data_IF_760524152792
#
_entry.id   IF_760524152792
#
_cell.length_a   1.000
_cell.length_b   1.000
_cell.length_c   1.000
_cell.angle_alpha   90.00
_cell.angle_beta   90.00
_cell.angle_gamma   90.00
#
_symmetry.space_group_name_H-M   'P 1'
#
loop_
_entity.id
_entity.type
_entity.pdbx_description
1 polymer ?
#
# COMPACT_ATOMS: atom_id res chain seq x y z
N UNK A 1 14.78 36.33 17.29
CA UNK A 1 15.72 34.98 17.26
C UNK A 1 15.30 33.74 16.47
N UNK A 2 15.83 33.02 15.68
CA UNK A 2 14.99 32.18 15.17
C UNK A 2 15.51 30.98 15.65
N UNK A 3 14.62 30.31 16.29
CA UNK A 3 15.02 28.90 17.04
C UNK A 3 14.18 27.68 16.07
N UNK A 4 14.89 27.04 16.06
CA UNK A 4 14.51 25.32 15.18
C UNK A 4 13.84 24.92 15.92
N UNK A 5 12.86 24.09 15.86
CA UNK A 5 11.71 23.49 16.72
C UNK A 5 11.53 21.84 15.70
N UNK A 6 12.23 21.03 16.43
CA UNK A 6 12.33 19.93 15.99
C UNK A 6 11.79 18.74 16.13
N UNK A 7 10.35 18.25 16.12
CA UNK A 7 9.27 17.21 16.19
C UNK A 7 9.27 16.23 15.56
N UNK A 8 9.50 14.47 15.97
CA UNK A 8 9.20 13.69 15.67
C UNK A 8 7.69 12.88 16.72
N UNK A 9 6.66 12.68 15.48
CA UNK A 9 5.43 12.24 15.82
C UNK A 9 4.67 13.39 16.43
N UNK A 10 5.33 14.67 16.10
CA UNK A 10 4.56 15.64 17.50
C UNK A 10 4.90 15.72 18.76
N UNK A 11 6.31 14.82 19.03
CA UNK A 11 6.95 15.36 20.48
C UNK A 11 8.56 16.14 19.74
N UNK A 12 8.58 17.13 20.66
CA UNK A 12 10.21 18.00 20.18
C UNK A 12 11.08 16.94 20.85
N UNK A 13 11.79 16.65 19.74
CA UNK A 13 13.09 16.04 19.97
C UNK A 13 14.52 17.25 19.86
N UNK A 14 14.38 18.05 19.21
CA UNK A 14 15.73 19.03 19.01
C UNK A 14 14.62 20.47 19.36
N UNK A 15 15.77 21.03 19.58
CA UNK A 15 15.41 22.85 19.88
C UNK A 15 17.14 23.66 19.30
N UNK A 16 17.23 24.14 18.69
CA UNK A 16 18.18 25.14 18.49
C UNK A 16 18.38 26.57 17.76
N UNK A 17 19.19 27.06 18.49
CA UNK A 17 19.24 28.75 18.07
C UNK A 17 19.76 28.69 16.42
N UNK A 18 19.26 29.29 15.38
CA UNK A 18 19.63 28.95 13.85
C UNK A 18 20.76 30.42 13.48
N UNK A 19 20.31 31.68 14.55
CA UNK A 19 20.91 32.26 14.25
C UNK A 19 20.79 33.37 15.27
N UNK A 20 21.66 33.84 15.94
CA UNK A 20 22.14 34.52 17.14
C UNK A 20 21.96 35.66 17.08
N UNK A 21 22.41 36.26 15.84
CA UNK A 21 22.92 37.72 15.56
C UNK A 21 23.87 38.21 16.41
N UNK A 22 25.03 37.34 16.76
CA UNK A 22 26.45 37.71 17.27
C UNK A 22 25.42 37.91 19.42
N UNK A 23 24.56 37.05 19.27
CA UNK A 23 24.06 37.13 20.92
C UNK A 23 23.26 38.41 21.34
N UNK A 24 22.76 39.26 19.96
CA UNK A 24 21.50 40.28 20.07
C UNK A 24 20.68 39.57 20.06
N UNK A 25 20.10 38.38 19.44
CA UNK A 25 18.90 37.88 19.17
C UNK A 25 18.26 36.71 20.04
N UNK A 26 19.43 36.50 21.25
CA UNK A 26 19.25 35.72 22.46
C UNK A 26 18.44 36.36 23.30
N UNK A 27 17.78 35.20 24.02
CA UNK A 27 16.69 35.36 25.24
C UNK A 27 18.12 35.83 26.52
N UNK A 28 17.91 37.00 27.29
CA UNK A 28 18.74 37.43 28.06
C UNK A 28 18.65 37.37 29.57
N UNK A 29 17.17 36.10 29.94
CA UNK A 29 17.18 35.77 31.16
C UNK A 29 16.37 34.36 30.97
N UNK A 30 17.07 33.27 30.77
CA UNK A 30 16.46 32.42 29.94
C UNK A 30 15.93 31.34 30.97
N UNK A 31 15.91 31.66 32.14
CA UNK A 31 15.04 31.16 33.43
C UNK A 31 13.40 32.31 33.97
N UNK A 32 13.27 32.79 32.85
CA UNK A 32 12.19 34.45 33.28
C UNK A 32 10.72 33.21 32.81
N UNK A 33 9.58 33.53 32.97
CA UNK A 33 8.43 32.66 32.41
C UNK A 33 8.09 33.49 30.74
N UNK A 34 9.01 34.45 30.79
CA UNK A 34 9.20 35.27 29.46
C UNK A 34 10.12 34.90 27.96
N UNK A 35 10.38 34.05 27.39
CA UNK A 35 11.09 33.08 26.55
C UNK A 35 12.17 35.01 26.08
N UNK A 36 11.29 35.15 25.68
CA UNK A 36 11.41 36.82 24.61
C UNK A 36 11.83 38.08 24.90
N UNK A 37 12.85 38.11 26.25
CA UNK A 37 13.30 39.17 26.63
C UNK A 37 14.77 39.56 26.01
N UNK A 38 15.02 40.68 25.00
CA UNK A 38 16.09 40.77 24.57
C UNK A 38 16.57 42.28 25.04
N UNK A 39 18.12 42.42 24.85
CA UNK A 39 18.63 43.56 25.57
C UNK A 39 19.21 44.51 24.53
N UNK A 40 18.76 44.45 23.16
CA UNK A 40 19.21 45.06 21.91
C UNK A 40 17.99 45.57 21.31
N UNK A 41 17.88 47.02 21.00
CA UNK A 41 16.67 47.33 20.09
C UNK A 41 16.48 46.83 18.63
N UNK A 42 17.62 46.63 18.45
CA UNK A 42 18.09 46.01 16.61
C UNK A 42 17.03 44.75 16.49
N UNK A 43 16.01 44.98 15.35
CA UNK A 43 15.22 43.84 14.75
C UNK A 43 16.29 42.65 14.46
N UNK A 44 15.73 41.64 14.50
CA UNK A 44 16.79 40.30 14.32
C UNK A 44 16.72 40.37 12.54
N UNK A 45 17.80 39.66 12.16
CA UNK A 45 17.91 39.78 10.45
C UNK A 45 16.55 39.03 9.98
N UNK A 46 16.51 38.95 8.60
CA UNK A 46 15.39 38.89 8.25
C UNK A 46 15.06 37.44 7.36
N UNK A 47 16.59 36.95 7.39
CA UNK A 47 16.87 35.73 6.63
C UNK A 47 17.62 35.01 7.87
N UNK A 48 18.15 33.63 7.37
CA UNK A 48 18.80 33.14 9.09
C UNK A 48 18.75 31.32 7.85
N UNK A 49 19.87 30.91 8.25
CA UNK A 49 20.34 29.53 7.26
C UNK A 49 20.90 28.86 8.57
N UNK A 50 20.32 27.43 8.41
CA UNK A 50 21.61 26.46 9.75
C UNK A 50 20.39 25.15 9.73
N UNK A 51 21.31 24.08 10.33
CA UNK A 51 21.21 22.80 10.11
C UNK A 51 20.62 22.46 11.97
N UNK A 52 19.68 21.44 11.68
CA UNK A 52 18.93 20.81 12.93
C UNK A 52 19.97 19.87 12.57
N UNK A 53 19.90 18.91 13.51
CA UNK A 53 20.97 17.83 13.78
C UNK A 53 20.09 16.79 15.13
N UNK A 54 19.24 15.69 14.86
CA UNK A 54 18.89 14.99 16.05
C UNK A 54 19.57 13.17 15.88
N UNK A 55 19.52 12.73 17.21
CA UNK A 55 19.76 10.92 17.33
C UNK A 55 18.53 10.22 16.94
N UNK A 56 18.47 9.25 16.00
CA UNK A 56 17.28 8.68 15.68
C UNK A 56 17.71 7.55 16.45
N UNK A 57 18.70 6.80 16.92
CA UNK A 57 18.77 5.94 17.96
C UNK A 57 17.84 6.17 19.24
N UNK A 58 17.67 7.05 19.54
CA UNK A 58 16.61 6.91 20.88
C UNK A 58 15.48 6.37 20.00
N UNK A 59 14.94 6.80 19.09
CA UNK A 59 13.69 6.59 18.36
C UNK A 59 13.06 4.96 18.36
N UNK A 60 12.12 4.26 18.45
CA UNK A 60 11.25 3.07 18.32
C UNK A 60 11.72 2.96 16.45
N UNK A 61 12.35 1.55 16.36
CA UNK A 61 12.17 0.99 15.00
C UNK A 61 10.50 1.46 14.44
N UNK A 62 10.37 1.96 13.06
CA UNK A 62 9.71 2.28 12.31
C UNK A 62 9.01 3.66 11.49
N UNK A 63 7.70 3.81 10.82
CA UNK A 63 7.55 5.16 10.60
C UNK A 63 7.37 5.51 11.57
N UNK A 64 8.08 7.35 11.31
CA UNK A 64 8.03 8.38 11.52
C UNK A 64 7.41 9.87 11.15
N UNK A 65 6.72 10.72 12.04
CA UNK A 65 6.63 11.72 10.96
C UNK A 65 7.65 13.03 11.55
N UNK A 66 8.42 13.51 10.84
CA UNK A 66 9.17 15.19 11.28
C UNK A 66 8.82 15.98 10.71
N UNK A 67 8.39 16.86 11.83
CA UNK A 67 8.30 18.16 11.42
C UNK A 67 9.55 19.28 12.51
N UNK A 68 9.77 20.48 11.31
CA UNK A 68 10.41 21.22 11.33
C UNK A 68 9.87 22.62 11.06
N UNK A 69 10.11 23.01 12.45
CA UNK A 69 9.46 24.55 12.43
C UNK A 69 10.20 25.17 13.04
N UNK A 70 9.96 26.65 12.40
CA UNK A 70 10.97 27.94 12.82
C UNK A 70 10.09 28.75 13.86
N UNK A 71 10.90 29.12 14.91
CA UNK A 71 9.87 30.48 15.65
C UNK A 71 10.50 31.38 15.71
N UNK A 72 10.04 32.78 15.41
CA UNK A 72 10.45 33.90 15.32
C UNK A 72 10.97 34.69 16.70
N UNK A 73 11.22 36.09 16.55
CA UNK A 73 11.53 37.36 18.13
C UNK A 73 10.26 36.89 18.92
N UNK A 74 9.29 36.89 18.07
CA UNK A 74 7.47 37.07 18.45
C UNK A 74 7.30 36.02 18.79
N UNK A 75 7.79 35.05 18.77
CA UNK A 75 7.17 33.46 19.41
C UNK A 75 6.29 32.87 17.98
N UNK A 76 6.20 33.48 17.01
CA UNK A 76 5.71 32.77 15.73
C UNK A 76 6.56 31.83 15.33
N UNK A 77 5.45 30.73 15.22
CA UNK A 77 5.81 29.41 14.86
C UNK A 77 5.35 28.84 13.43
N UNK A 78 6.27 28.57 12.58
CA UNK A 78 5.86 28.30 10.86
C UNK A 78 6.60 27.02 10.39
N UNK A 79 5.31 26.23 10.35
CA UNK A 79 6.53 24.91 10.32
C UNK A 79 6.62 25.26 8.67
N UNK A 80 8.53 25.24 8.46
CA UNK A 80 9.29 25.09 7.50
C UNK A 80 9.62 23.68 6.54
N UNK A 81 9.45 22.69 7.00
CA UNK A 81 9.57 21.26 6.75
C UNK A 81 8.25 20.31 7.07
N UNK A 82 8.10 19.30 6.43
CA UNK A 82 7.69 18.44 7.03
C UNK A 82 8.11 16.63 6.25
N UNK A 83 8.40 15.51 6.59
CA UNK A 83 8.64 14.92 5.95
C UNK A 83 8.31 13.32 6.85
N UNK A 84 8.14 12.50 6.11
CA UNK A 84 8.40 10.87 6.79
C UNK A 84 9.71 10.41 6.61
N UNK A 85 9.75 9.51 7.93
CA UNK A 85 11.03 8.59 7.70
C UNK A 85 10.99 7.23 8.19
N UNK A 86 11.84 6.65 8.82
CA UNK A 86 12.14 5.16 8.62
C UNK A 86 13.09 5.01 9.37
N UNK A 87 13.04 4.39 11.19
CA UNK A 87 14.42 3.78 12.02
C UNK A 87 14.85 2.37 11.99
N UNK A 88 15.52 2.28 11.87
CA UNK A 88 16.41 0.77 11.58
C UNK A 88 17.18 0.31 12.51
N UNK A 89 16.97 0.29 14.21
CA UNK A 89 18.22 0.39 15.36
C UNK A 89 18.70 -0.48 15.03
N UNK A 90 18.56 -1.82 14.68
CA UNK A 90 18.54 -3.31 14.46
C UNK A 90 19.40 -3.37 12.77
N UNK A 91 20.41 -3.47 12.01
CA UNK A 91 20.96 -4.10 10.75
C UNK A 91 19.98 -4.78 9.88
N UNK A 92 19.37 -4.33 8.63
CA UNK A 92 18.46 -4.70 7.93
C UNK A 92 18.88 -4.57 6.63
N UNK A 93 18.64 -6.39 6.27
CA UNK A 93 18.67 -6.72 5.19
C UNK A 93 18.22 -5.88 3.84
N UNK A 94 18.91 -5.22 2.45
CA UNK A 94 18.04 -4.30 1.85
C UNK A 94 17.98 -5.04 0.33
N UNK A 95 19.17 -5.82 0.20
CA UNK A 95 19.77 -6.35 -1.38
C UNK A 95 20.39 -7.61 -0.51
N UNK A 96 20.30 -9.03 -1.09
CA UNK A 96 21.03 -10.37 -0.38
C UNK A 96 22.25 -9.94 -1.03
N UNK A 97 23.06 -11.23 -0.24
CA UNK A 97 24.61 -11.65 -0.75
C UNK A 97 24.54 -11.91 -1.95
N UNK A 98 24.85 -11.84 -3.08
CA UNK A 98 25.05 -12.50 -4.49
C UNK A 98 26.40 -13.26 -4.41
N UNK A 99 26.25 -14.26 -5.51
CA UNK A 99 27.21 -15.22 -5.69
C UNK A 99 27.65 -14.97 -7.01
N UNK A 100 28.82 -15.11 -7.93
CA UNK A 100 29.62 -14.95 -8.61
C UNK A 100 30.78 -15.68 -8.94
N UNK A 101 31.43 -16.08 -10.24
CA UNK A 101 32.55 -17.14 -10.30
C UNK A 101 32.06 -18.53 -11.37
N UNK A 102 32.89 -18.63 -10.97
CA UNK A 102 33.12 -20.76 -11.69
C UNK A 102 32.22 -22.08 -10.50
N UNK A 103 31.37 -22.54 -10.95
CA UNK A 103 30.20 -23.23 -9.86
C UNK A 103 31.37 -24.89 -9.96
N UNK A 104 32.44 -24.57 -10.21
CA UNK A 104 33.67 -26.29 -10.55
C UNK A 104 34.48 -26.58 -9.34
N UNK A 105 34.40 -27.78 -9.08
CA UNK A 105 35.71 -27.73 -8.17
C UNK A 105 36.84 -27.69 -8.64
N UNK A 106 37.68 -26.61 -7.75
CA UNK A 106 38.89 -26.16 -8.00
C UNK A 106 38.84 -25.07 -8.50
N UNK A 107 37.35 -24.16 -9.22
CA UNK A 107 37.05 -22.91 -9.65
C UNK A 107 37.00 -22.02 -8.26
N UNK A 108 36.67 -20.93 -8.46
CA UNK A 108 36.13 -20.40 -7.25
C UNK A 108 34.66 -19.11 -7.22
N UNK A 109 34.45 -19.24 -6.28
CA UNK A 109 32.79 -18.48 -6.41
C UNK A 109 33.53 -17.21 -5.44
N UNK A 110 32.78 -15.95 -5.49
CA UNK A 110 32.99 -14.61 -4.96
C UNK A 110 31.34 -14.71 -4.59
N UNK A 111 31.53 -13.93 -3.20
CA UNK A 111 30.24 -13.14 -2.46
C UNK A 111 30.40 -11.52 -2.15
N UNK A 112 29.30 -11.20 -2.98
CA UNK A 112 29.16 -9.86 -2.29
C UNK A 112 28.55 -9.64 -0.59
N UNK A 113 28.34 -8.72 -0.22
CA UNK A 113 28.10 -8.54 1.23
C UNK A 113 26.61 -8.07 0.83
N UNK A 114 25.54 -7.52 -0.18
CA UNK A 114 24.85 -7.08 -0.39
C UNK A 114 24.68 -5.56 0.14
N UNK A 115 23.69 -5.03 0.67
CA UNK A 115 23.27 -3.88 0.76
C UNK A 115 22.50 -3.98 2.23
N UNK A 116 22.46 -3.29 3.29
CA UNK A 116 22.02 -3.27 4.61
C UNK A 116 21.71 -1.71 4.95
N UNK A 117 20.88 -1.24 5.88
CA UNK A 117 20.35 -0.53 6.17
C UNK A 117 21.00 -0.60 7.94
N UNK A 118 20.47 0.73 8.41
CA UNK A 118 20.51 0.12 10.00
C UNK A 118 22.25 0.30 10.45
N UNK A 119 23.40 0.80 9.45
CA UNK A 119 24.22 1.38 9.91
C UNK A 119 25.14 0.28 10.35
N UNK A 120 25.66 -1.24 9.66
CA UNK A 120 26.18 -2.62 10.29
C UNK A 120 27.47 -1.89 10.75
N UNK A 121 28.04 -2.36 11.63
CA UNK A 121 29.68 -1.96 12.15
C UNK A 121 30.38 -3.15 12.04
N UNK A 122 29.75 -4.51 11.87
CA UNK A 122 30.43 -5.71 11.14
C UNK A 122 29.47 -6.21 10.41
N UNK A 123 30.23 -7.21 9.38
CA UNK A 123 29.77 -8.18 8.55
C UNK A 123 30.62 -9.35 8.88
N UNK A 124 30.00 -10.37 9.19
CA UNK A 124 30.46 -11.85 8.92
C UNK A 124 30.10 -13.04 7.97
N UNK A 125 31.15 -13.18 7.26
CA UNK A 125 30.57 -14.57 5.97
C UNK A 125 30.76 -16.06 6.13
N UNK A 126 29.75 -16.68 5.85
CA UNK A 126 30.15 -17.87 5.93
C UNK A 126 29.90 -18.76 4.69
N UNK A 127 30.18 -19.78 4.46
CA UNK A 127 29.49 -20.49 2.99
C UNK A 127 29.15 -21.85 3.75
N UNK A 128 28.06 -21.80 3.12
CA UNK A 128 27.08 -23.12 3.35
C UNK A 128 26.98 -23.99 2.17
N UNK A 129 26.85 -25.28 2.82
CA UNK A 129 26.90 -26.80 1.54
C UNK A 129 25.88 -27.32 1.69
N UNK A 130 24.99 -27.02 0.59
CA UNK A 130 23.32 -27.49 0.50
C UNK A 130 23.40 -28.71 0.14
N UNK A 131 22.63 -29.44 -0.29
CA UNK A 131 21.79 -30.02 -1.12
C UNK A 131 21.97 -30.17 -2.58
N UNK A 132 21.51 -31.06 -3.53
CA UNK A 132 21.44 -30.62 -5.28
C UNK A 132 20.13 -29.62 -5.39
N UNK A 133 19.43 -29.33 -4.40
CA UNK A 133 17.92 -29.28 -4.78
C UNK A 133 18.33 -27.93 -3.98
N UNK A 134 19.53 -27.51 -3.16
CA UNK A 134 19.25 -26.18 -3.08
C UNK A 134 19.37 -26.02 -1.20
N UNK A 135 18.55 -27.32 -0.83
CA UNK A 135 18.06 -27.38 0.38
C UNK A 135 19.08 -28.07 1.58
N UNK A 136 18.63 -28.22 2.91
CA UNK A 136 19.56 -29.05 3.72
C UNK A 136 20.97 -28.00 4.03
N UNK A 137 20.96 -27.13 3.79
CA UNK A 137 22.56 -26.21 3.80
C UNK A 137 23.46 -26.16 5.27
N UNK A 138 24.32 -26.84 5.03
CA UNK A 138 25.13 -26.83 6.37
C UNK A 138 26.28 -25.69 6.36
N UNK A 139 27.05 -25.47 7.38
CA UNK A 139 28.00 -24.40 7.41
C UNK A 139 29.16 -25.32 7.08
N UNK A 140 30.10 -24.54 6.37
CA UNK A 140 31.13 -25.03 6.18
C UNK A 140 32.59 -24.66 7.03
N UNK A 141 32.98 -25.20 7.32
CA UNK A 141 33.86 -25.25 8.97
C UNK A 141 35.12 -24.40 8.26
N UNK A 142 35.17 -23.29 9.08
CA UNK A 142 36.65 -22.53 8.38
C UNK A 142 36.29 -21.28 6.93
N UNK A 143 34.94 -21.69 6.65
CA UNK A 143 35.04 -21.14 4.93
C UNK A 143 34.25 -19.69 5.77
N UNK A 144 34.57 -18.42 5.64
CA UNK A 144 34.30 -17.79 6.28
C UNK A 144 34.59 -15.92 4.99
N UNK A 145 35.19 -16.52 4.52
CA UNK A 145 36.22 -15.45 3.19
C UNK A 145 35.00 -14.93 2.36
N UNK A 146 35.32 -13.89 1.87
CA UNK A 146 34.66 -13.22 0.39
C UNK A 146 34.80 -14.23 -0.87
N UNK A 147 35.66 -15.29 -0.71
CA UNK A 147 36.09 -16.17 -2.02
C UNK A 147 35.81 -17.51 -1.06
N UNK A 148 35.50 -18.42 -2.09
CA UNK A 148 35.71 -19.98 -1.44
C UNK A 148 35.96 -20.64 -3.16
N UNK A 149 36.57 -21.92 -2.58
CA UNK A 149 36.72 -22.65 -3.61
C UNK A 149 36.27 -24.00 -3.70
N UNK A 150 35.46 -24.53 -4.49
CA UNK A 150 34.51 -25.46 -4.29
C UNK A 150 35.65 -26.41 -4.17
N UNK A 151 35.28 -27.63 -3.34
CA UNK A 151 36.45 -29.12 -3.25
C UNK A 151 35.30 -30.04 -3.73
N UNK A 152 36.02 -31.19 -3.87
CA UNK A 152 35.49 -32.60 -4.22
C UNK A 152 34.29 -32.80 -3.38
N UNK A 153 34.09 -32.55 -1.81
CA UNK A 153 33.40 -32.29 -1.09
C UNK A 153 31.83 -31.79 -1.42
N UNK A 154 32.03 -30.97 -2.43
CA UNK A 154 30.88 -29.83 -2.85
C UNK A 154 30.40 -30.14 -4.31
N UNK A 155 31.19 -31.16 -4.50
CA UNK A 155 30.91 -31.83 -6.44
C UNK A 155 29.41 -32.24 -6.10
N UNK A 156 28.59 -31.65 -7.34
CA UNK A 156 26.52 -31.85 -7.22
C UNK A 156 26.18 -31.75 -6.46
N UNK A 157 26.74 -30.61 -5.57
CA UNK A 157 25.80 -29.79 -4.76
C UNK A 157 25.97 -28.46 -5.10
N UNK A 158 25.17 -27.36 -4.39
CA UNK A 158 24.95 -26.03 -4.52
C UNK A 158 25.53 -25.43 -2.89
N UNK A 159 26.04 -24.24 -3.29
CA UNK A 159 26.57 -23.33 -2.32
C UNK A 159 25.79 -22.58 -2.72
N UNK A 160 25.88 -22.12 -0.95
CA UNK A 160 24.86 -20.55 -0.72
C UNK A 160 26.07 -19.69 0.50
N UNK A 161 25.95 -18.94 0.48
CA UNK A 161 26.47 -17.76 1.15
C UNK A 161 25.55 -17.11 2.16
N UNK A 162 26.23 -16.65 3.32
CA UNK A 162 25.40 -16.34 4.52
C UNK A 162 26.33 -15.15 5.10
N UNK A 163 25.66 -14.03 4.77
CA UNK A 163 26.45 -12.67 5.50
C UNK A 163 25.16 -11.91 6.56
N UNK A 164 26.44 -12.31 8.11
CA UNK A 164 25.84 -11.58 9.09
C UNK A 164 25.78 -10.50 9.51
N UNK A 165 25.08 -9.05 9.34
CA UNK A 165 25.38 -8.02 9.86
C UNK A 165 25.17 -7.54 10.80
N UNK A 166 25.69 -6.97 12.25
CA UNK A 166 25.87 -6.35 13.42
C UNK A 166 26.02 -5.33 13.42
N UNK A 167 25.30 -4.97 14.26
CA UNK A 167 25.20 -3.00 15.13
C UNK A 167 24.73 -3.40 16.84
N UNK A 168 25.08 -2.57 17.39
CA UNK A 168 24.97 -2.04 18.80
C UNK A 168 23.14 -2.85 19.00
N UNK A 169 22.49 -2.27 18.18
CA UNK A 169 21.10 -2.82 18.13
C UNK A 169 20.72 -4.31 18.07
N UNK A 170 21.61 -4.64 17.09
CA UNK A 170 21.65 -6.70 16.68
C UNK A 170 22.06 -7.03 15.94
N UNK A 171 22.20 -8.32 15.64
CA UNK A 171 22.72 -9.01 14.09
C UNK A 171 21.54 -9.50 13.12
N UNK A 172 21.57 -9.20 12.30
CA UNK A 172 20.72 -9.82 11.22
C UNK A 172 21.15 -10.30 9.78
N UNK A 173 20.58 -12.04 9.56
CA UNK A 173 21.70 -12.55 8.42
C UNK A 173 20.94 -12.64 7.11
N UNK A 174 21.46 -12.63 6.21
CA UNK A 174 21.30 -12.50 4.69
C UNK A 174 21.60 -13.72 3.88
N UNK A 175 21.12 -14.73 2.89
CA UNK A 175 21.47 -15.23 2.25
C UNK A 175 21.55 -15.49 1.24
N UNK A 176 22.80 -15.77 0.29
CA UNK A 176 22.41 -15.60 -1.46
C UNK A 176 21.43 -16.34 -1.86
N UNK A 177 21.16 -16.42 -3.35
CA UNK A 177 20.73 -17.65 -4.08
C UNK A 177 22.05 -18.46 -3.77
N UNK A 178 21.14 -20.06 -4.00
CA UNK A 178 22.15 -21.16 -4.36
C UNK A 178 23.12 -20.71 -5.78
N UNK A 179 24.16 -20.93 -5.53
CA UNK A 179 25.29 -21.74 -7.15
C UNK A 179 24.52 -22.27 -7.80
N UNK A 180 24.60 -22.51 -9.35
CA UNK A 180 25.01 -23.61 -10.04
C UNK A 180 25.07 -24.58 -9.27
N UNK A 181 25.18 -26.18 -9.75
CA UNK A 181 25.00 -27.05 -9.25
C UNK A 181 27.13 -27.11 -9.13
N UNK A 182 27.64 -27.46 -8.77
CA UNK A 182 29.26 -28.12 -8.84
C UNK A 182 29.83 -28.94 -9.41
N UNK A 183 30.07 -28.49 -10.55
CA UNK A 183 30.76 -29.60 -11.36
C UNK A 183 32.31 -30.06 -11.05
N UNK A 184 31.95 -31.44 -10.96
CA UNK A 184 33.23 -32.09 -10.59
C UNK A 184 34.48 -31.77 -11.87
N UNK A 185 35.34 -32.52 -11.38
CA UNK A 185 37.03 -31.86 -12.04
C UNK A 185 36.96 -32.07 -13.27
N UNK A 186 36.22 -32.94 -13.77
CA UNK A 186 35.97 -33.75 -15.75
C UNK A 186 34.36 -32.74 -15.87
N UNK A 187 34.13 -31.69 -15.48
CA UNK A 187 32.64 -31.02 -15.70
C UNK A 187 31.41 -31.24 -15.65
N UNK A 188 31.03 -32.62 -14.91
CA UNK A 188 29.62 -33.26 -14.88
C UNK A 188 29.23 -32.75 -13.42
N UNK A 189 27.90 -32.47 -13.51
CA UNK A 189 26.84 -32.24 -12.39
C UNK A 189 26.00 -33.18 -11.30
N UNK A 190 26.33 -34.31 -12.02
CA UNK A 190 25.65 -35.10 -11.41
C UNK A 190 26.55 -36.90 -11.57
N UNK A 191 26.61 -37.77 -10.31
CA UNK A 191 27.62 -38.63 -10.12
C UNK A 191 27.40 -39.61 -11.94
N UNK A 192 28.81 -40.41 -11.92
CA UNK A 192 28.51 -40.67 -13.15
C UNK A 192 27.64 -42.81 -12.78
N UNK A 193 26.52 -42.62 -13.37
CA UNK A 193 25.52 -43.92 -12.89
C UNK A 193 26.24 -45.07 -13.85
N UNK A 194 26.98 -45.60 -12.90
CA UNK A 194 27.83 -47.57 -13.55
C UNK A 194 26.88 -47.91 -13.31
N UNK A 195 25.78 -48.28 -13.24
CA UNK A 195 24.80 -49.32 -12.31
C UNK A 195 23.69 -50.12 -14.16
N UNK A 196 23.92 -51.22 -13.96
CA UNK A 196 23.10 -51.48 -14.96
C UNK A 196 21.21 -51.29 -14.45
N UNK A 197 20.58 -50.82 -15.30
CA UNK A 197 19.52 -50.88 -14.88
C UNK A 197 18.66 -52.19 -14.58
N UNK A 198 18.24 -52.79 -13.35
CA UNK A 198 17.45 -53.83 -12.39
C UNK A 198 15.98 -53.35 -12.73
N UNK A 199 14.93 -54.10 -13.19
CA UNK A 199 13.53 -53.84 -13.16
C UNK A 199 12.62 -53.75 -11.54
N UNK A 200 11.92 -52.89 -11.40
CA UNK A 200 11.29 -53.08 -10.20
C UNK A 200 11.28 -54.15 -9.43
N UNK A 201 10.79 -54.42 -7.98
CA UNK A 201 10.29 -54.90 -7.36
C UNK A 201 9.29 -54.11 -5.93
N UNK A 202 7.63 -54.44 -6.47
CA UNK A 202 6.81 -54.08 -5.98
C UNK A 202 6.38 -53.70 -4.97
N UNK A 203 5.65 -53.09 -4.17
CA UNK A 203 5.10 -52.54 -3.22
C UNK A 203 4.94 -53.56 -1.96
N UNK A 204 5.58 -53.80 -0.96
CA UNK A 204 4.63 -53.81 0.54
C UNK A 204 4.81 -52.64 1.47
N UNK A 205 3.63 -52.57 2.17
CA UNK A 205 4.38 -51.51 3.48
C UNK A 205 3.51 -52.71 4.64
N UNK A 206 3.51 -52.71 6.14
CA UNK A 206 3.16 -51.41 6.80
C UNK A 206 4.20 -51.32 7.94
N UNK A 207 3.71 -50.28 8.79
CA UNK A 207 4.71 -49.35 10.10
C UNK A 207 5.17 -50.34 11.05
N UNK A 208 5.47 -49.39 12.61
CA UNK A 208 5.12 -48.16 13.06
C UNK A 208 5.81 -47.21 13.80
N UNK A 209 5.18 -46.26 14.34
CA UNK A 209 5.52 -45.68 15.43
C UNK A 209 6.98 -44.77 15.52
N UNK A 210 6.88 -42.83 15.41
CA UNK A 210 7.46 -42.80 16.52
C UNK A 210 6.78 -41.17 16.59
N UNK A 211 6.90 -41.02 18.43
CA UNK A 211 6.94 -40.29 19.00
C UNK A 211 6.46 -38.45 18.70
N UNK A 212 5.69 -38.05 18.95
CA UNK A 212 5.33 -36.81 18.73
C UNK A 212 6.25 -35.92 19.78
N UNK A 213 7.14 -34.81 19.01
CA UNK A 213 8.28 -33.98 19.60
C UNK A 213 6.54 -33.09 20.26
N UNK A 214 7.19 -32.48 21.53
CA UNK A 214 6.25 -31.62 22.23
C UNK A 214 6.30 -30.12 21.19
N UNK A 215 5.21 -29.41 21.02
CA UNK A 215 5.81 -28.27 20.13
C UNK A 215 6.16 -27.32 21.10
N UNK A 216 7.63 -26.21 20.55
CA UNK A 216 7.81 -25.23 21.87
C UNK A 216 6.90 -24.10 22.11
N UNK A 217 6.87 -24.11 22.96
CA UNK A 217 6.13 -22.82 23.72
C UNK A 217 6.07 -21.70 22.92
N UNK A 218 4.91 -21.32 22.45
CA UNK A 218 4.79 -19.96 21.50
C UNK A 218 5.45 -18.72 21.70
N UNK A 219 6.28 -17.86 20.53
CA UNK A 219 6.93 -17.47 20.78
C UNK A 219 5.99 -16.22 21.10
N UNK A 220 7.06 -14.99 21.47
CA UNK A 220 5.81 -14.11 21.64
C UNK A 220 5.58 -13.44 20.74
N UNK A 221 4.24 -13.37 20.51
CA UNK A 221 3.73 -12.76 19.54
C UNK A 221 3.77 -11.76 18.58
N UNK A 222 4.26 -11.86 17.61
CA UNK A 222 5.14 -10.80 16.95
C UNK A 222 4.71 -9.52 16.56
N UNK A 223 5.04 -8.23 17.02
CA UNK A 223 3.98 -7.33 16.81
C UNK A 223 3.50 -7.23 15.63
N UNK A 224 2.35 -6.32 15.70
CA UNK A 224 0.97 -6.53 14.91
C UNK A 224 1.82 -5.86 13.39
N UNK A 225 1.34 -6.55 12.13
CA UNK A 225 1.30 -5.73 11.16
C UNK A 225 1.23 -4.51 10.97
N UNK A 226 1.62 -3.68 10.37
CA UNK A 226 1.31 -2.06 10.18
C UNK A 226 0.69 -2.24 8.86
N UNK A 227 -0.74 -2.20 8.89
CA UNK A 227 -1.30 -1.99 7.73
C UNK A 227 -2.15 -1.04 7.40
N UNK A 228 -1.29 0.24 7.77
CA UNK A 228 -1.87 1.33 7.05
C UNK A 228 -3.55 1.73 6.88
N UNK A 229 -3.90 1.32 8.19
CA UNK A 229 -5.18 1.51 8.47
C UNK A 229 -6.26 0.54 7.85
N UNK A 230 -6.05 -0.94 7.24
CA UNK A 230 -6.62 -1.66 6.34
C UNK A 230 -6.87 -2.71 7.45
N UNK A 231 -7.90 -2.91 7.30
CA UNK A 231 -8.74 -3.80 8.51
C UNK A 231 -8.39 -5.30 7.73
N UNK A 232 -8.04 -6.32 8.05
CA UNK A 232 -7.63 -8.08 8.00
C UNK A 232 -6.85 -8.11 6.57
N UNK A 233 -5.92 -6.77 7.10
CA UNK A 233 -4.67 -7.25 5.78
C UNK A 233 -3.82 -8.16 6.55
N UNK A 234 -3.53 -8.63 5.44
CA UNK A 234 -2.33 -9.73 5.97
C UNK A 234 -1.11 -10.19 5.04
N UNK A 235 0.17 -9.94 5.39
CA UNK A 235 0.93 -10.68 4.48
C UNK A 235 0.87 -11.91 3.54
N UNK A 236 0.83 -11.91 2.60
CA UNK A 236 -0.09 -13.46 1.76
C UNK A 236 1.28 -14.58 1.76
N UNK A 237 2.10 -13.89 2.25
CA UNK A 237 3.51 -14.68 1.89
C UNK A 237 3.92 -15.22 3.88
N UNK A 238 3.61 -14.06 4.63
CA UNK A 238 3.78 -15.10 5.74
C UNK A 238 4.28 -16.52 6.47
N UNK A 239 3.17 -17.15 6.42
CA UNK A 239 3.23 -18.76 6.18
C UNK A 239 4.19 -19.16 6.03
N UNK A 240 5.00 -18.50 5.16
CA UNK A 240 6.88 -19.12 4.45
C UNK A 240 7.82 -19.17 4.83
N UNK A 241 7.76 -18.59 6.24
CA UNK A 241 8.68 -17.73 7.41
C UNK A 241 9.98 -17.38 6.88
N UNK A 242 10.82 -16.55 7.42
CA UNK A 242 12.05 -16.12 7.82
C UNK A 242 11.87 -14.90 6.31
N UNK A 243 13.12 -14.46 5.64
CA UNK A 243 13.34 -13.53 4.94
C UNK A 243 12.93 -14.36 3.38
N UNK A 244 11.85 -14.46 3.16
CA UNK A 244 11.60 -15.30 1.83
C UNK A 244 11.01 -14.60 0.78
N UNK A 245 10.98 -14.08 -0.45
CA UNK A 245 10.84 -12.88 -1.17
C UNK A 245 9.36 -13.57 -2.08
N UNK A 246 8.43 -12.61 -1.80
CA UNK A 246 7.48 -12.64 -2.81
C UNK A 246 7.34 -12.09 -4.09
N UNK A 247 8.18 -12.83 -4.61
CA UNK A 247 8.13 -13.60 -6.29
C UNK A 247 9.24 -13.39 -6.43
N UNK A 248 9.69 -13.71 -7.61
CA UNK A 248 11.00 -12.98 -8.53
C UNK A 248 11.29 -11.80 -8.81
N UNK A 249 12.27 -11.63 -7.88
CA UNK A 249 12.70 -10.18 -8.46
C UNK A 249 12.16 -8.93 -6.94
N UNK A 250 12.08 -9.50 -5.97
CA UNK A 250 11.12 -8.86 -4.82
C UNK A 250 11.93 -7.65 -4.56
N UNK A 251 11.69 -6.94 -3.71
CA UNK A 251 12.17 -5.64 -3.86
C UNK A 251 11.64 -4.94 -2.63
N UNK A 252 12.40 -4.33 -1.28
CA UNK A 252 11.90 -3.75 -0.60
C UNK A 252 11.36 -1.57 -0.78
N UNK A 253 12.05 -1.69 -2.51
CA UNK A 253 11.41 -0.61 -2.87
C UNK A 253 10.79 -0.38 -3.94
N UNK A 254 10.21 -1.88 -4.00
CA UNK A 254 9.17 -2.23 -5.12
C UNK A 254 7.83 -0.90 -5.37
N UNK A 255 7.65 -0.68 -6.65
CA UNK A 255 6.50 0.24 -7.23
C UNK A 255 5.40 -0.56 -7.90
N UNK A 256 4.15 -0.14 -7.98
CA UNK A 256 3.20 -1.06 -7.81
C UNK A 256 2.32 0.48 -8.73
N UNK A 257 2.25 -0.11 -10.00
CA UNK A 257 1.08 0.84 -10.72
C UNK A 257 -0.24 -0.19 -11.25
N UNK A 258 -1.33 0.69 -11.32
CA UNK A 258 -2.71 0.12 -11.41
C UNK A 258 -3.63 0.78 -12.64
N UNK A 259 -4.19 0.60 -12.99
CA UNK A 259 -5.50 1.28 -13.67
C UNK A 259 -6.52 0.51 -13.91
N UNK A 260 -7.94 1.23 -14.22
CA UNK A 260 -9.02 0.53 -14.74
C UNK A 260 -9.11 0.50 -16.04
N UNK A 261 -9.13 -0.39 -16.48
CA UNK A 261 -9.49 -0.50 -18.56
C UNK A 261 -11.04 -0.68 -18.86
N UNK A 262 -11.32 0.50 -19.65
CA UNK A 262 -12.27 0.78 -20.57
C UNK A 262 -12.50 -0.27 -21.60
N UNK A 263 -13.75 -0.70 -21.64
CA UNK A 263 -14.66 -0.84 -22.64
C UNK A 263 -13.98 -0.52 -24.00
N UNK A 264 -14.45 0.65 -24.18
CA UNK A 264 -13.79 1.20 -25.71
C UNK A 264 -12.23 1.24 -25.82
N UNK A 265 -11.24 0.68 -24.86
CA UNK A 265 -9.60 0.98 -25.44
C UNK A 265 -9.77 2.02 -24.15
N UNK A 266 -8.12 1.83 -23.83
CA UNK A 266 -7.82 3.06 -22.99
C UNK A 266 -7.63 2.40 -21.60
N UNK A 267 -7.31 3.39 -20.47
CA UNK A 267 -6.58 3.08 -19.11
C UNK A 267 -7.05 4.52 -18.40
N UNK A 268 -7.78 3.66 -17.07
CA UNK A 268 -7.54 5.42 -15.98
C UNK A 268 -7.98 5.14 -14.66
N UNK A 269 -7.54 6.12 -13.95
CA UNK A 269 -6.82 5.65 -12.61
C UNK A 269 -8.79 6.16 -11.74
N UNK A 270 -9.73 7.05 -11.90
CA UNK A 270 -10.56 7.19 -11.86
C UNK A 270 -12.03 6.90 -13.00
N UNK A 271 -13.06 6.75 -12.72
CA UNK A 271 -14.31 5.65 -13.62
C UNK A 271 -15.36 6.42 -13.23
N UNK A 272 -16.34 7.05 -13.98
CA UNK A 272 -17.46 7.19 -13.78
C UNK A 272 -18.59 5.97 -13.91
N UNK A 273 -18.93 5.09 -13.31
CA UNK A 273 -19.86 4.06 -13.61
C UNK A 273 -21.07 3.53 -13.58
N UNK A 274 -22.41 2.81 -13.66
CA UNK A 274 -23.34 2.62 -13.48
C UNK A 274 -23.07 1.46 -11.83
N UNK A 275 -24.31 1.13 -11.82
CA UNK A 275 -24.75 0.23 -10.32
C UNK A 275 -23.85 -0.57 -10.87
N UNK A 276 -24.38 -1.63 -12.02
CA UNK A 276 -24.51 -2.71 -12.36
C UNK A 276 -23.09 -3.02 -12.84
N UNK A 277 -21.93 -2.58 -13.81
CA UNK A 277 -20.96 -2.22 -14.01
C UNK A 277 -20.24 -3.21 -13.28
N UNK A 278 -19.41 -4.18 -13.60
CA UNK A 278 -17.88 -4.72 -13.38
C UNK A 278 -16.82 -3.63 -13.69
N UNK A 279 -15.66 -4.34 -13.28
CA UNK A 279 -14.48 -3.48 -14.02
C UNK A 279 -13.22 -4.02 -14.07
N UNK A 280 -12.18 -4.35 -14.70
CA UNK A 280 -10.82 -4.80 -14.55
C UNK A 280 -10.04 -4.09 -14.60
N UNK A 281 -9.52 -3.99 -13.18
CA UNK A 281 -7.82 -3.64 -12.85
C UNK A 281 -6.86 -3.96 -14.11
N UNK A 282 -6.08 -3.45 -14.66
CA UNK A 282 -4.62 -3.65 -14.95
C UNK A 282 -3.65 -3.25 -14.10
N UNK A 283 -2.42 -4.33 -13.85
CA UNK A 283 -1.43 -3.10 -13.20
C UNK A 283 0.12 -3.86 -13.34
N UNK A 284 0.77 -3.40 -13.32
CA UNK A 284 2.40 -3.80 -12.78
C UNK A 284 3.16 -3.61 -11.96
N UNK A 285 3.81 -4.51 -11.69
CA UNK A 285 4.26 -4.61 -9.86
C UNK A 285 6.17 -4.35 -10.24
N UNK A 286 6.49 -3.57 -10.18
CA UNK A 286 8.70 -3.44 -10.31
C UNK A 286 9.39 -3.31 -9.54
N UNK A 287 10.43 -3.89 -9.28
CA UNK A 287 11.66 -3.21 -8.70
C UNK A 287 11.38 -1.65 -8.71
N UNK A 288 12.92 -1.23 -8.00
CA UNK A 288 13.22 0.11 -7.84
C UNK A 288 13.95 0.64 -9.27
N UNK A 289 14.48 -0.05 -10.34
CA UNK A 289 14.81 -0.06 -11.57
C UNK A 289 13.81 -0.78 -12.21
N UNK A 290 12.72 -0.57 -12.41
CA UNK A 290 11.70 -0.98 -13.48
C UNK A 290 11.51 -2.50 -13.76
N UNK A 291 12.04 -3.50 -13.25
CA UNK A 291 12.02 -4.99 -13.85
C UNK A 291 11.34 -5.52 -13.32
N UNK A 292 10.40 -6.26 -13.57
CA UNK A 292 9.22 -7.17 -13.26
C UNK A 292 9.39 -7.60 -11.94
N UNK A 293 8.65 -7.88 -11.43
CA UNK A 293 8.62 -8.92 -10.03
C UNK A 293 7.47 -9.62 -10.24
N UNK A 294 8.14 -10.98 -10.95
CA UNK A 294 6.90 -12.25 -11.14
C UNK A 294 6.46 -13.38 -10.25
N UNK A 295 5.36 -13.75 -10.40
CA UNK A 295 4.75 -14.67 -9.42
C UNK A 295 4.56 -13.98 -7.56
N UNK A 296 4.54 -12.54 -8.01
CA UNK A 296 4.04 -11.83 -6.52
C UNK A 296 2.43 -11.90 -6.48
N UNK A 297 2.46 -11.95 -4.85
CA UNK A 297 1.33 -12.11 -3.84
C UNK A 297 0.99 -10.32 -3.79
N UNK A 298 -0.05 -9.70 -4.52
CA UNK A 298 -0.66 -8.36 -4.09
C UNK A 298 -2.06 -8.62 -3.58
N UNK A 299 -1.76 -7.86 -2.53
CA UNK A 299 -3.40 -8.12 -1.87
C UNK A 299 -4.60 -6.42 -2.56
N UNK A 300 -5.57 -6.60 -2.27
CA UNK A 300 -6.17 -6.18 -2.95
C UNK A 300 -7.34 -5.62 -1.72
N UNK A 301 -7.45 -4.25 -1.42
CA UNK A 301 -8.33 -3.51 -0.60
C UNK A 301 -9.52 -2.88 -0.72
N UNK A 302 -10.28 -2.61 -0.51
CA UNK A 302 -11.38 -1.78 -0.63
C UNK A 302 -12.15 -0.50 0.47
N UNK A 303 -12.30 0.06 0.00
CA UNK A 303 -13.31 1.77 0.95
C UNK A 303 -13.83 1.82 0.40
N UNK A 304 -14.98 1.74 1.00
CA UNK A 304 -16.56 2.50 0.27
C UNK A 304 -16.47 3.63 0.87
N UNK A 305 -17.06 4.61 0.06
CA UNK A 305 -16.84 5.74 0.80
C UNK A 305 -17.51 6.34 2.58
N UNK A 306 -16.50 6.82 3.19
CA UNK A 306 -16.91 7.12 4.55
C UNK A 306 -17.02 5.81 5.79
N UNK A 307 -16.14 4.75 4.97
CA UNK A 307 -16.00 3.34 5.90
C UNK A 307 -14.09 3.30 5.96
N UNK A 308 -14.54 2.16 6.75
CA UNK A 308 -12.69 1.72 6.82
C UNK A 308 -12.17 1.22 5.46
N UNK A 309 -10.90 0.90 5.49
CA UNK A 309 -10.51 0.34 4.14
C UNK A 309 -10.31 -1.38 4.58
N UNK A 310 -10.85 -2.64 4.04
CA UNK A 310 -10.55 -3.69 4.31
C UNK A 310 -9.91 -4.71 2.96
N UNK A 311 -9.44 -5.65 3.71
CA UNK A 311 -8.19 -6.33 2.62
C UNK A 311 -9.65 -7.81 1.88
N UNK A 312 -9.66 -7.91 0.96
CA UNK A 312 -10.76 -8.79 -0.20
C UNK A 312 -9.96 -9.76 -0.73
N UNK A 313 -8.79 -9.42 -1.26
CA UNK A 313 -8.64 -10.86 -2.40
C UNK A 313 -6.69 -10.40 -2.50
N UNK A 314 -6.16 -11.67 -2.81
CA UNK A 314 -4.74 -11.68 -3.33
C UNK A 314 -4.67 -12.21 -4.12
N UNK A 315 -4.02 -11.59 -5.60
CA UNK A 315 -3.39 -11.38 -6.80
C UNK A 315 -2.35 -11.70 -7.39
N UNK A 316 -2.23 -12.71 -8.01
CA UNK A 316 -0.83 -13.13 -8.47
C UNK A 316 0.04 -12.84 -9.63
N UNK A 317 0.98 -12.11 -9.68
CA UNK A 317 1.62 -11.42 -10.90
C UNK A 317 1.88 -12.47 -11.65
N UNK A 318 2.37 -12.11 -12.88
CA UNK A 318 2.89 -12.83 -14.54
C UNK A 318 4.34 -12.99 -14.14
N UNK A 319 4.77 -13.35 -15.08
CA UNK A 319 6.26 -14.06 -14.72
C UNK A 319 7.08 -12.11 -15.44
N UNK A 320 6.19 -11.01 -16.28
CA UNK A 320 6.70 -9.75 -16.39
C UNK A 320 5.82 -8.68 -15.67
N UNK A 321 5.44 -9.58 -14.46
CA UNK A 321 5.16 -8.43 -13.05
C UNK A 321 3.55 -7.64 -13.40
N UNK A 322 3.01 -8.41 -14.25
CA UNK A 322 1.55 -7.97 -14.56
C UNK A 322 0.26 -8.26 -13.89
N UNK A 323 -0.91 -7.83 -13.67
CA UNK A 323 -1.94 -8.29 -13.16
C UNK A 323 -3.01 -8.04 -13.18
N UNK A 324 -3.50 -9.03 -13.23
CA UNK A 324 -5.08 -8.06 -14.03
C UNK A 324 -6.07 -8.96 -12.28
N UNK A 325 -7.49 -7.92 -12.35
CA UNK A 325 -8.37 -8.13 -10.85
C UNK A 325 -9.57 -7.35 -11.54
N UNK A 326 -10.99 -8.79 -11.39
CA UNK A 326 -12.16 -8.48 -11.70
C UNK A 326 -12.59 -7.56 -10.64
N UNK A 327 -12.68 -6.40 -10.25
CA UNK A 327 -13.97 -5.50 -9.70
C UNK A 327 -14.93 -5.95 -9.45
N UNK A 328 -15.70 -6.60 -8.58
CA UNK A 328 -17.03 -6.47 -8.31
C UNK A 328 -18.19 -5.55 -8.64
N UNK A 329 -19.62 -6.20 -9.31
CA UNK A 329 -20.17 -4.62 -9.18
C UNK A 329 -20.42 -3.90 -7.91
N UNK A 330 -20.57 -2.91 -7.55
CA UNK A 330 -21.01 -2.80 -5.97
C UNK A 330 -21.02 -0.89 -5.85
N UNK A 331 -20.80 0.24 -5.12
CA UNK A 331 -21.11 1.02 -4.57
C UNK A 331 -19.99 1.84 -4.91
N UNK A 332 -19.80 3.72 -5.09
CA UNK A 332 -18.64 4.36 -5.23
C UNK A 332 -17.62 3.98 -4.04
N UNK A 333 -16.75 3.49 -4.65
CA UNK A 333 -15.16 2.92 -3.59
C UNK A 333 -13.79 2.99 -4.44
N UNK A 334 -13.03 3.00 -2.99
CA UNK A 334 -11.89 2.87 -3.46
C UNK A 334 -11.24 1.62 -3.59
N UNK A 335 -10.30 1.46 -4.50
CA UNK A 335 -8.96 -0.20 -4.60
C UNK A 335 -8.37 0.00 -4.60
N UNK A 336 -7.49 -0.27 -3.36
CA UNK A 336 -6.19 -0.04 -3.40
C UNK A 336 -5.47 -1.63 -2.91
N UNK A 337 -4.43 -1.75 -3.84
CA UNK A 337 -3.05 -2.58 -4.21
C UNK A 337 -2.13 -2.31 -3.29
N UNK A 338 -2.01 -3.50 -2.35
CA UNK A 338 -0.38 -3.17 -1.67
C UNK A 338 0.40 -4.74 -1.26
N UNK A 339 2.09 -4.53 -1.86
CA UNK A 339 2.92 -5.34 -1.88
C UNK A 339 3.56 -5.60 -0.84
N UNK A 340 3.91 -6.61 -0.14
CA UNK A 340 4.48 -6.87 0.65
C UNK A 340 5.93 -7.74 0.09
N UNK A 341 7.48 -7.23 0.14
CA UNK A 341 8.01 -7.35 -0.27
C UNK A 341 8.93 -8.82 0.11
N UNK A 342 8.13 -9.44 1.41
CA UNK A 342 8.91 -10.70 2.11
C UNK A 342 8.04 -11.14 3.31
N UNK A 343 8.33 -12.81 3.49
CA UNK A 343 7.29 -12.96 4.41
C UNK A 343 7.30 -12.58 5.96
N UNK A 344 8.48 -11.82 5.98
CA UNK A 344 8.95 -11.37 7.25
C UNK A 344 8.41 -9.91 7.48
N UNK A 345 8.41 -9.62 6.20
CA UNK A 345 7.65 -8.08 6.43
C UNK A 345 6.19 -7.25 6.79
N UNK A 346 6.29 -6.43 7.69
CA UNK A 346 5.49 -6.25 8.74
C UNK A 346 4.72 -5.22 8.16
N UNK A 347 4.97 -4.51 6.97
CA UNK A 347 4.40 -3.50 6.32
C UNK A 347 4.24 -3.69 5.13
N UNK A 348 3.45 -2.98 4.31
CA UNK A 348 3.62 -3.41 2.36
C UNK A 348 4.66 -1.50 2.21
N UNK A 349 5.24 -2.36 1.05
CA UNK A 349 6.69 -1.18 0.75
C UNK A 349 5.75 -0.53 -0.56
N UNK A 350 4.85 -1.48 -1.01
CA UNK A 350 4.24 -0.40 -2.99
C UNK A 350 2.68 -0.38 -2.55
N UNK A 351 2.04 0.44 -2.49
CA UNK A 351 0.72 0.52 -2.61
C UNK A 351 0.19 1.99 -4.00
N UNK A 352 -1.10 1.25 -4.47
CA UNK A 352 -1.63 1.89 -5.32
C UNK A 352 -2.85 2.01 -5.69
N UNK A 353 -3.84 3.20 -5.77
CA UNK A 353 -5.13 3.25 -5.47
C UNK A 353 -5.76 3.64 -6.51
N UNK A 354 -6.90 3.41 -6.91
CA UNK A 354 -7.89 3.43 -7.91
C UNK A 354 -9.20 4.07 -7.28
N UNK A 355 -10.35 4.76 -7.88
CA UNK A 355 -11.51 5.16 -7.86
C UNK A 355 -12.47 4.97 -8.54
N UNK A 356 -13.55 4.10 -7.90
CA UNK A 356 -14.79 4.06 -9.19
C UNK A 356 -15.83 4.92 -8.61
N UNK A 357 -16.34 5.78 -9.04
CA UNK A 357 -17.56 6.33 -8.99
C UNK A 357 -18.82 5.96 -9.71
N UNK A 358 -19.42 5.55 -8.55
CA UNK A 358 -20.79 5.17 -8.81
C UNK A 358 -21.97 5.95 -8.81
N UNK A 359 -22.89 6.06 -10.04
CA UNK A 359 -24.32 6.52 -9.89
C UNK A 359 -25.80 5.55 -9.34
N UNK A 360 -26.41 5.55 -9.33
CA UNK A 360 -27.30 5.04 -8.94
C UNK A 360 -28.76 5.52 -10.09
N UNK A 361 -29.05 4.89 -10.93
CA UNK A 361 -29.94 4.80 -12.07
C UNK A 361 -31.54 5.69 -11.17
N UNK A 362 -31.85 6.55 -11.42
CA UNK A 362 -33.04 7.69 -11.12
C UNK A 362 -34.20 7.35 -12.28
N UNK A 363 -34.66 7.44 -11.90
CA UNK A 363 -36.34 7.29 -13.34
C UNK A 363 -36.96 8.46 -12.56
N UNK A 364 -38.09 8.95 -13.14
CA UNK A 364 -39.08 9.99 -13.05
C UNK A 364 -39.83 9.79 -14.34
N UNK A 365 -41.32 9.47 -14.33
CA UNK A 365 -42.37 9.57 -14.45
C UNK A 365 -43.90 10.32 -14.31
N UNK A 366 -44.15 10.59 -14.95
CA UNK A 366 -45.30 11.93 -14.97
C UNK A 366 -46.69 11.07 -15.26
N UNK A 367 -48.08 10.94 -14.35
CA UNK A 367 -49.23 10.05 -14.98
C UNK A 367 -49.15 10.55 -16.56
N UNK A 368 -49.48 11.92 -16.72
CA UNK A 368 -49.93 12.55 -18.28
C UNK A 368 -48.68 13.86 -18.28
N UNK A 369 -48.67 13.74 -19.48
CA UNK A 369 -47.86 14.29 -20.31
C UNK A 369 -48.46 15.81 -21.57
N UNK A 370 -49.68 15.39 -21.06
CA UNK A 370 -50.38 16.86 -21.81
C UNK A 370 -51.98 16.94 -20.59
N UNK A 371 -51.97 17.97 -20.49
CA UNK A 371 -52.73 18.60 -19.02
C UNK A 371 -54.17 19.27 -19.54
N UNK A 372 -55.19 19.32 -19.43
CA UNK A 372 -56.03 20.37 -19.37
C UNK A 372 -56.70 20.07 -17.94
N UNK A 373 -57.65 21.31 -18.35
CA UNK A 373 -58.59 22.16 -16.45
C UNK A 373 -57.98 22.02 -15.42
N UNK A 374 -57.96 20.81 -14.72
CA UNK A 374 -57.25 21.03 -13.30
C UNK A 374 -55.92 21.27 -13.05
N UNK A 375 -55.37 21.73 -14.09
CA UNK A 375 -54.01 21.64 -14.29
C UNK A 375 -52.78 20.88 -13.32
N UNK A 376 -53.14 19.61 -12.66
CA UNK A 376 -52.74 18.67 -11.84
C UNK A 376 -51.96 17.62 -12.16
N UNK A 377 -50.44 17.10 -11.93
CA UNK A 377 -50.12 16.22 -12.29
C UNK A 377 -49.45 15.36 -11.27
N UNK A 378 -49.43 13.72 -11.29
CA UNK A 378 -48.47 13.25 -10.11
C UNK A 378 -47.23 12.60 -10.76
N UNK A 379 -46.36 13.07 -10.19
CA UNK A 379 -44.64 12.95 -10.67
C UNK A 379 -44.22 11.51 -9.19
N UNK A 380 -43.85 11.16 -10.46
CA UNK A 380 -43.24 9.97 -9.27
C UNK A 380 -41.82 9.41 -9.78
N UNK A 381 -41.34 8.25 -9.39
CA UNK A 381 -40.49 7.88 -9.57
C UNK A 381 -39.63 6.67 -8.95
N UNK A 382 -38.36 6.04 -9.15
CA UNK A 382 -37.36 5.25 -8.46
C UNK A 382 -35.86 5.50 -8.33
N UNK A 383 -35.40 5.60 -7.01
CA UNK A 383 -33.77 5.56 -7.39
C UNK A 383 -33.27 3.77 -6.77
N UNK A 384 -32.59 3.66 -8.04
CA UNK A 384 -32.65 2.07 -7.76
C UNK A 384 -31.55 1.46 -7.37
N UNK A 385 -31.35 1.27 -5.88
CA UNK A 385 -30.31 0.71 -5.01
C UNK A 385 -30.83 -0.30 -4.10
N UNK A 386 -29.92 -0.92 -3.64
CA UNK A 386 -29.83 -2.04 -2.60
C UNK A 386 -29.02 -1.58 -1.32
N UNK A 387 -29.10 -0.41 -0.94
CA UNK A 387 -28.57 0.32 -0.05
C UNK A 387 -28.95 1.45 0.63
N UNK A 388 -30.39 2.05 0.49
CA UNK A 388 -31.39 2.97 0.88
C UNK A 388 -31.64 2.57 2.15
N UNK A 389 -31.13 3.99 2.70
CA UNK A 389 -31.54 3.76 4.41
C UNK A 389 -32.99 3.43 4.79
N UNK A 390 -33.34 2.82 5.79
CA UNK A 390 -35.04 2.75 6.30
C UNK A 390 -35.50 4.11 6.40
N UNK A 391 -34.43 5.83 6.84
CA UNK A 391 -35.18 7.00 6.58
C UNK A 391 -35.22 7.21 5.11
N UNK A 392 -35.16 6.45 4.26
CA UNK A 392 -35.13 7.27 2.48
C UNK A 392 -34.31 8.03 1.93
N UNK A 393 -34.37 8.11 0.93
CA UNK A 393 -33.01 8.96 0.30
C UNK A 393 -33.69 10.94 0.27
N UNK A 394 -33.31 11.75 0.37
CA UNK A 394 -33.73 13.02 -0.63
C UNK A 394 -33.48 13.21 -1.78
N UNK A 395 -34.64 13.31 -2.77
CA UNK A 395 -35.10 13.69 -3.87
C UNK A 395 -35.38 15.06 -3.90
N UNK A 396 -34.49 15.80 -4.67
CA UNK A 396 -34.66 17.30 -5.33
C UNK A 396 -35.41 17.34 -6.13
N UNK A 397 -36.59 18.21 -6.59
CA UNK A 397 -37.25 17.99 -7.69
C UNK A 397 -37.42 19.43 -8.64
N UNK A 398 -36.77 19.51 -9.94
CA UNK A 398 -36.29 20.56 -10.48
C UNK A 398 -37.96 20.78 -11.66
N UNK A 399 -38.42 21.84 -11.32
CA UNK A 399 -38.95 22.09 -12.75
C UNK A 399 -38.22 23.51 -13.88
N UNK A 400 -38.40 23.12 -15.34
CA UNK A 400 -37.97 24.02 -16.05
C UNK A 400 -39.00 24.43 -17.14
N UNK A 401 -39.20 26.16 -16.85
CA UNK A 401 -39.70 26.83 -17.86
C UNK A 401 -39.30 27.66 -18.48
N UNK A 402 -39.25 28.03 -20.18
CA UNK A 402 -38.52 28.49 -20.80
C UNK A 402 -38.52 30.20 -20.21
N UNK A 403 -37.30 30.69 -20.27
CA UNK A 403 -36.96 32.10 -19.60
C UNK A 403 -36.93 32.09 -18.12
N UNK A 404 -37.37 30.73 -17.48
CA UNK A 404 -37.05 30.67 -15.82
C UNK A 404 -35.97 29.65 -15.54
N UNK A 405 -35.35 29.13 -16.79
CA UNK A 405 -33.95 28.25 -16.27
C UNK A 405 -35.21 26.91 -15.32
N UNK A 406 -33.78 25.63 -14.69
CA UNK A 406 -34.17 24.54 -13.99
C UNK A 406 -34.41 25.61 -12.26
N UNK A 407 -35.31 25.13 -11.39
CA UNK A 407 -36.06 25.92 -10.20
C UNK A 407 -36.48 24.75 -9.28
N UNK A 408 -35.86 24.34 -8.28
CA UNK A 408 -36.18 23.36 -7.59
C UNK A 408 -37.59 23.83 -6.69
N UNK A 409 -38.69 22.94 -6.89
CA UNK A 409 -40.07 23.33 -6.44
C UNK A 409 -40.51 21.93 -5.27
N UNK A 410 -39.06 21.29 -5.01
CA UNK A 410 -40.13 20.15 -4.08
C UNK A 410 -38.89 19.68 -3.46
N UNK A 411 -38.25 19.17 -2.11
CA UNK A 411 -37.23 18.02 -1.77
C UNK A 411 -38.45 17.38 -0.64
N UNK A 412 -37.87 15.65 -1.33
CA UNK A 412 -39.20 14.91 -0.24
C UNK A 412 -38.05 13.74 -0.21
N UNK A 413 -38.43 12.73 0.43
CA UNK A 413 -37.80 11.16 0.78
C UNK A 413 -38.94 10.40 -0.11
N UNK A 414 -37.44 9.45 -0.62
CA UNK A 414 -38.09 8.07 -1.04
C UNK A 414 -38.55 7.21 0.19
N UNK A 415 -39.11 6.22 -0.34
CA UNK A 415 -39.31 5.06 0.78
C UNK A 415 -37.93 4.30 1.32
N UNK A 416 -38.18 3.44 1.67
CA UNK A 416 -37.55 2.35 1.81
C UNK A 416 -36.60 1.15 0.90
N UNK A 417 -37.94 1.44 0.13
CA UNK A 417 -37.45 0.41 -1.27
C UNK A 417 -37.31 1.96 -2.29
N UNK A 418 -37.04 3.18 -2.11
CA UNK A 418 -36.28 4.18 -2.85
C UNK A 418 -37.57 4.83 -3.87
N UNK A 419 -38.83 4.43 -3.99
CA UNK A 419 -39.98 5.15 -4.58
C UNK A 419 -40.25 6.00 -3.64
N UNK A 420 -40.59 7.19 -4.74
CA UNK A 420 -41.17 8.17 -4.21
C UNK A 420 -42.77 8.57 -5.74
N UNK A 421 -43.57 9.90 -4.53
CA UNK A 421 -44.48 10.26 -5.45
C UNK A 421 -44.62 11.53 -5.23
N UNK A 422 -44.85 12.45 -5.75
CA UNK A 422 -45.93 14.00 -5.07
C UNK A 422 -46.94 14.57 -6.40
N UNK A 423 -47.64 15.27 -6.52
CA UNK A 423 -48.30 16.07 -7.33
C UNK A 423 -47.82 17.39 -7.08
N UNK A 424 -48.00 17.78 -8.76
CA UNK A 424 -47.39 19.28 -8.96
C UNK A 424 -48.44 19.75 -9.63
N UNK A 425 -49.36 21.23 -9.35
CA UNK A 425 -49.80 22.27 -9.46
C UNK A 425 -49.47 23.05 -10.46
N UNK A 426 -49.77 23.18 -11.97
CA UNK A 426 -49.59 24.24 -12.59
C UNK A 426 -49.97 25.40 -12.35
N UNK A 427 -49.32 26.74 -12.13
CA UNK A 427 -49.83 27.98 -12.13
C UNK A 427 -50.14 28.68 -13.41
N UNK A 428 -49.70 29.02 -14.28
CA UNK A 428 -49.89 28.58 -16.18
C UNK A 428 -51.06 28.10 -16.43
N UNK A 429 -51.91 28.51 -17.13
CA UNK A 429 -52.99 28.23 -18.25
C UNK A 429 -52.60 27.18 -19.36
N UNK A 430 -51.11 28.03 -19.79
CA UNK A 430 -50.96 27.05 -21.17
C UNK A 430 -49.03 26.59 -20.58
N UNK A 431 -48.61 26.24 -21.85
CA UNK A 431 -46.30 26.09 -21.77
C UNK A 431 -46.34 25.00 -21.70
N UNK A 432 -44.92 24.82 -21.68
CA UNK A 432 -43.97 23.54 -22.15
C UNK A 432 -43.11 23.49 -20.83
N UNK A 433 -43.58 22.55 -19.83
CA UNK A 433 -42.77 22.45 -18.56
C UNK A 433 -41.92 20.98 -18.64
N UNK A 434 -40.61 20.86 -18.24
CA UNK A 434 -39.58 19.92 -18.06
C UNK A 434 -39.45 19.50 -16.47
N UNK A 435 -39.68 18.13 -16.38
CA UNK A 435 -39.59 18.00 -14.83
C UNK A 435 -37.44 17.27 -14.25
N UNK A 436 -37.37 17.34 -13.81
CA UNK A 436 -36.42 16.46 -13.10
C UNK A 436 -36.00 15.73 -11.68
N UNK A 437 -35.42 15.14 -11.03
CA UNK A 437 -34.90 14.51 -9.97
C UNK A 437 -33.98 14.56 -9.69
N UNK A 438 -33.22 14.80 -8.82
CA UNK A 438 -31.85 14.77 -8.48
C UNK A 438 -31.90 14.01 -7.07
N UNK A 439 -31.11 13.15 -7.04
CA UNK A 439 -30.67 12.72 -5.72
C UNK A 439 -28.79 13.03 -5.61
N UNK A 440 -28.80 13.88 -4.48
CA UNK A 440 -27.63 14.48 -4.24
C UNK A 440 -27.13 13.53 -3.32
N UNK A 441 -25.28 13.48 -3.38
CA UNK A 441 -24.89 12.66 -2.27
C UNK A 441 -25.28 12.90 -1.02
N UNK A 442 -25.36 11.69 -0.31
CA UNK A 442 -25.93 11.89 1.07
C UNK A 442 -25.11 10.41 1.87
N UNK A 443 -24.74 10.83 3.28
CA UNK A 443 -23.65 10.40 4.18
C UNK A 443 -24.11 8.75 3.84
N UNK A 444 -24.76 8.54 4.45
CA UNK A 444 -24.83 7.15 4.30
C UNK A 444 -25.57 6.09 3.31
N UNK A 445 -25.34 7.07 2.08
CA UNK A 445 -25.85 6.26 0.29
C UNK A 445 -24.85 6.32 -0.43
N UNK A 446 -23.80 5.27 -0.40
CA UNK A 446 -22.53 5.06 -1.12
C UNK A 446 -22.29 5.37 -2.37
N UNK A 447 -22.88 6.31 -3.08
CA UNK A 447 -23.17 6.74 -4.72
C UNK A 447 -23.58 8.46 -4.81
N UNK A 448 -22.83 8.60 -6.03
CA UNK A 448 -22.35 10.01 -6.53
C UNK A 448 -24.06 10.71 -6.80
N UNK A 449 -24.03 12.15 -6.90
CA UNK A 449 -25.20 12.73 -7.24
C UNK A 449 -25.80 12.11 -8.78
N UNK A 450 -27.07 11.92 -8.48
CA UNK A 450 -27.78 11.41 -9.93
C UNK A 450 -28.59 12.49 -10.34
N UNK A 451 -28.91 12.29 -11.43
CA UNK A 451 -29.76 13.06 -12.10
C UNK A 451 -30.93 12.34 -13.13
N UNK A 452 -31.93 12.49 -13.13
CA UNK A 452 -33.00 12.27 -13.80
C UNK A 452 -32.66 12.45 -15.51
N UNK A 453 -33.53 11.25 -16.44
CA UNK A 453 -34.06 12.07 -17.67
C UNK A 453 -34.87 12.76 -17.51
N UNK A 454 -35.05 14.06 -18.12
CA UNK A 454 -36.03 15.33 -18.09
C UNK A 454 -37.28 14.56 -18.58
N UNK A 455 -38.83 14.59 -17.78
CA UNK A 455 -39.96 14.61 -18.66
C UNK A 455 -40.51 15.47 -19.06
N UNK A 456 -41.08 16.09 -20.11
CA UNK A 456 -41.96 17.00 -19.93
C UNK A 456 -43.36 16.80 -20.25
N UNK A 457 -44.08 17.77 -19.76
CA UNK A 457 -45.02 17.90 -19.82
C UNK A 457 -45.81 19.38 -20.53
N UNK A 458 -47.03 19.17 -21.62
CA UNK A 458 -47.67 20.39 -21.51
C UNK A 458 -49.07 20.73 -21.31
N UNK A 459 -49.30 21.93 -20.85
CA UNK A 459 -50.15 22.38 -20.54
C UNK A 459 -51.16 23.15 -21.53
N UNK A 460 -52.32 22.36 -21.86
CA UNK A 460 -53.07 23.06 -23.02
C UNK A 460 -54.71 24.18 -22.37
#
# INVERSE_FOLDING_TARGET
MYRSILAVDGVEVARGVVDGNGGRCRDVEPGSVDPYEFAAPRPCPLEASGEAVFDTRGLRDGDHALALSVEDAAGNVTLVHATDFVTHNAPVSLDAPGLGGDARVGGHLDVSDGRWDGAPTVLERRWLRCDASGAGCAPIAGAGGARYVPTAADAYRRLVAEVVAGNAGGTVAARSAPSALIADTSGRTAPVDDTPAQPAPRDDRPGPDRPAVPAPAAAPSAPPIDTGGIGRLENPVARQGGHTPNGTGASAQARISAALRRAGGGSARTVRSQRATRWTATGRLTDEHGRPIGGARVNAAVRVLGRRWVARDVIRTTADGRFTYTLPAGPSRDVRFTYFPFADSRSFRASDTLRIDVFSPLTINVDRRTVTGRRIVTISGRVNGDRIPSSGLLVTLQGHQRGFGWRTFRTLRTSRRGTWRTQYRFRSSSGRFAFRAIVPRQGRYPFLTTTSRPVTVVVV
#
